data_IF_162573333015
#
_entry.id   IF_162573333015
#
_cell.length_a   1.000
_cell.length_b   1.000
_cell.length_c   1.000
_cell.angle_alpha   90.00
_cell.angle_beta   90.00
_cell.angle_gamma   90.00
#
_symmetry.space_group_name_H-M   'P 1'
#
loop_
_entity.id
_entity.type
_entity.pdbx_description
1 polymer ?
#
# COMPACT_ATOMS: atom_id res chain seq x y z
N UNK A 1 -13.24 -10.30 21.02
CA UNK A 1 -13.23 -8.73 20.74
C UNK A 1 -12.86 -8.91 18.94
N UNK A 2 -13.26 -7.45 18.46
CA UNK A 2 -13.04 -7.52 16.92
C UNK A 2 -11.79 -6.47 16.81
N UNK A 3 -10.87 -6.16 15.59
CA UNK A 3 -9.76 -4.93 15.57
C UNK A 3 -10.59 -3.76 15.33
N UNK A 4 -10.19 -2.55 15.08
CA UNK A 4 -10.93 -1.37 14.99
C UNK A 4 -9.74 -1.33 13.81
N UNK A 5 -11.02 -1.40 12.57
CA UNK A 5 -10.50 -0.78 10.74
C UNK A 5 -10.68 0.41 10.73
N UNK A 6 -9.54 0.98 9.92
CA UNK A 6 -9.42 2.86 9.83
C UNK A 6 -8.88 2.59 8.38
N UNK A 7 -10.30 3.32 7.64
CA UNK A 7 -9.82 3.37 5.90
C UNK A 7 -9.21 4.92 6.04
N UNK A 8 -8.24 5.54 5.69
CA UNK A 8 -7.50 6.58 5.11
C UNK A 8 -7.72 6.64 3.45
N UNK A 9 -8.77 6.94 2.79
CA UNK A 9 -8.53 7.82 1.30
C UNK A 9 -8.79 9.01 1.27
N UNK A 10 -8.95 9.44 0.28
CA UNK A 10 -8.77 10.68 -0.28
C UNK A 10 -7.23 11.55 0.36
N UNK A 11 -6.19 10.70 -0.50
CA UNK A 11 -5.07 10.95 0.17
C UNK A 11 -4.61 12.29 -0.28
N UNK A 12 -3.10 12.89 0.74
CA UNK A 12 -2.87 13.74 0.07
C UNK A 12 -2.24 14.54 -1.46
N UNK A 13 -2.24 13.11 -1.82
CA UNK A 13 -1.66 13.78 -3.66
C UNK A 13 -2.94 14.02 -4.84
N UNK A 14 -4.03 13.40 -4.14
CA UNK A 14 -5.37 13.69 -5.07
C UNK A 14 -6.67 14.17 -3.93
N UNK A 15 -6.61 14.92 -3.59
CA UNK A 15 -7.51 16.55 -3.04
C UNK A 15 -7.78 17.52 -3.68
N UNK A 16 -8.39 17.82 -5.28
CA UNK A 16 -8.52 18.18 -5.99
C UNK A 16 -9.39 18.74 -6.35
N UNK A 17 -10.12 18.87 -5.01
CA UNK A 17 -11.42 20.57 -5.00
C UNK A 17 -10.92 20.75 -3.30
N UNK A 18 -9.99 20.59 -2.55
CA UNK A 18 -10.02 20.66 -1.34
C UNK A 18 -8.48 21.57 -0.74
N UNK A 19 -7.26 21.13 -2.04
CA UNK A 19 -6.52 22.06 -1.71
C UNK A 19 -5.20 21.61 0.07
N UNK A 20 -4.51 22.42 0.49
CA UNK A 20 -3.69 22.09 1.14
C UNK A 20 -4.08 21.96 2.26
N UNK A 21 -5.25 22.43 2.43
CA UNK A 21 -5.97 22.48 4.48
C UNK A 21 -6.32 20.82 4.55
N UNK A 22 -5.99 19.55 3.59
CA UNK A 22 -6.88 18.53 3.57
C UNK A 22 -5.43 17.66 3.03
N UNK A 23 -4.31 18.39 2.89
CA UNK A 23 -3.08 17.44 2.46
C UNK A 23 -2.19 17.33 3.73
N UNK A 24 -2.72 16.22 4.83
CA UNK A 24 -1.78 15.92 5.96
C UNK A 24 -1.53 14.36 6.21
N UNK A 25 -0.68 13.61 5.93
CA UNK A 25 -0.25 12.29 6.12
C UNK A 25 0.69 11.74 7.05
N UNK A 26 0.64 12.56 8.47
CA UNK A 26 0.82 12.51 9.93
C UNK A 26 0.37 11.67 10.87
N UNK A 27 -0.57 11.02 10.23
CA UNK A 27 -1.84 9.97 11.22
C UNK A 27 -0.89 8.76 11.02
N UNK A 28 -0.05 8.06 10.08
CA UNK A 28 0.62 6.88 9.89
C UNK A 28 1.92 7.30 10.90
N UNK A 29 2.71 8.60 11.23
CA UNK A 29 3.49 8.53 11.95
C UNK A 29 3.23 8.35 13.44
N UNK A 30 2.14 9.13 14.00
CA UNK A 30 1.26 8.90 15.19
C UNK A 30 1.36 7.31 15.18
N UNK A 31 0.73 6.23 14.62
CA UNK A 31 0.39 5.14 14.55
C UNK A 31 1.99 4.36 14.37
N UNK A 32 3.03 4.49 13.85
CA UNK A 32 3.81 4.27 14.00
C UNK A 32 5.34 4.13 15.18
N UNK A 33 4.09 5.04 15.71
CA UNK A 33 5.01 5.41 17.51
C UNK A 33 4.01 4.23 18.39
N UNK A 34 3.73 3.17 17.84
CA UNK A 34 3.04 2.57 18.88
C UNK A 34 3.04 1.23 18.71
N UNK A 35 3.18 0.57 19.47
CA UNK A 35 3.95 -1.40 19.46
C UNK A 35 3.11 -1.75 18.19
N UNK A 36 4.00 -2.55 17.38
CA UNK A 36 3.38 -3.48 16.41
C UNK A 36 2.58 -4.73 16.79
N UNK A 37 2.57 -5.09 17.86
CA UNK A 37 1.50 -6.02 18.78
C UNK A 37 0.56 -5.60 18.15
N UNK A 38 0.11 -4.37 18.15
CA UNK A 38 -1.07 -3.75 18.53
C UNK A 38 -1.67 -2.59 17.04
N UNK A 39 -1.01 -2.18 16.50
CA UNK A 39 -1.00 -1.45 15.40
C UNK A 39 -0.47 -1.80 14.06
N UNK A 40 -1.06 -2.08 13.13
CA UNK A 40 -0.48 -2.05 11.88
C UNK A 40 -1.02 -0.95 10.81
N UNK A 41 0.18 -0.81 9.99
CA UNK A 41 -0.28 0.07 8.56
C UNK A 41 -0.30 -0.86 7.48
N UNK A 42 -1.07 -0.64 6.66
CA UNK A 42 -1.23 -1.44 5.42
C UNK A 42 -1.04 -0.20 4.00
N UNK A 43 -0.25 -0.24 3.36
CA UNK A 43 -0.14 0.77 2.03
C UNK A 43 -0.38 -0.46 0.68
N UNK A 44 -1.37 -1.03 0.51
CA UNK A 44 -2.05 -1.64 -0.72
C UNK A 44 -1.44 -0.36 -1.86
N UNK A 45 -1.30 -1.76 -2.86
CA UNK A 45 -0.42 -0.59 -4.31
C UNK A 45 -1.43 -0.63 -5.38
N UNK A 46 -2.94 -1.45 -5.06
CA UNK A 46 -3.59 -1.47 -6.30
C UNK A 46 -4.93 -2.42 -5.41
N UNK A 47 -5.85 -2.58 -6.39
CA UNK A 47 -7.46 -3.25 -5.63
C UNK A 47 -7.34 -4.83 -4.83
N UNK A 48 -6.53 -5.20 -5.80
CA UNK A 48 -6.67 -6.54 -5.53
C UNK A 48 -5.70 -6.83 -3.99
N UNK A 49 -4.80 -6.39 -3.91
CA UNK A 49 -3.64 -6.20 -3.01
C UNK A 49 -4.69 -5.38 -1.55
N UNK A 50 -5.64 -4.41 -1.51
CA UNK A 50 -6.32 -3.80 -1.03
C UNK A 50 -7.46 -5.03 -0.57
N UNK A 51 -7.98 -5.55 -1.11
CA UNK A 51 -9.28 -6.57 -1.43
C UNK A 51 -8.18 -7.76 -0.27
N UNK A 52 -6.93 -8.26 -0.36
CA UNK A 52 -6.53 -9.37 0.49
C UNK A 52 -6.45 -8.60 1.90
N UNK A 53 -5.46 -7.25 2.28
CA UNK A 53 -5.75 -6.82 3.51
C UNK A 53 -6.84 -6.06 3.90
N UNK A 54 -7.66 -5.64 3.46
CA UNK A 54 -8.96 -5.64 3.82
C UNK A 54 -10.04 -7.57 4.66
N UNK A 55 -9.77 -8.16 3.72
CA UNK A 55 -9.85 -9.46 4.35
C UNK A 55 -9.36 -10.03 5.46
N UNK A 56 -8.00 -10.06 5.76
CA UNK A 56 -7.46 -9.93 6.52
C UNK A 56 -7.00 -9.08 7.89
N UNK A 57 -7.87 -8.05 7.88
CA UNK A 57 -7.95 -6.66 8.59
C UNK A 57 -9.45 -7.36 9.35
N UNK A 58 -10.33 -7.71 8.73
CA UNK A 58 -11.77 -7.83 9.45
C UNK A 58 -11.92 -9.35 9.77
N UNK A 59 -10.84 -9.99 9.79
CA UNK A 59 -10.46 -11.41 10.37
C UNK A 59 -10.21 -11.01 11.72
N UNK A 60 -9.00 -10.13 11.92
CA UNK A 60 -7.89 -10.15 13.10
C UNK A 60 -8.60 -9.38 14.69
N UNK A 61 -8.21 -9.33 14.86
CA UNK A 61 -8.42 -9.42 16.56
C UNK A 61 -7.77 -8.38 17.50
N UNK A 62 -8.32 -7.56 18.58
CA UNK A 62 -7.35 -6.55 19.51
C UNK A 62 -5.95 -6.23 18.97
N UNK A 63 -6.49 -5.52 17.83
CA UNK A 63 -5.34 -4.38 16.46
C UNK A 63 -6.46 -3.31 16.38
N UNK A 64 -5.56 -2.61 15.86
CA UNK A 64 -5.82 -0.85 14.99
C UNK A 64 -5.05 -0.84 14.01
N UNK A 65 -5.83 -1.76 12.65
CA UNK A 65 -5.19 -1.83 11.43
C UNK A 65 -5.90 -0.27 10.73
N UNK A 66 -4.88 0.16 9.85
CA UNK A 66 -4.73 1.50 9.32
C UNK A 66 -4.61 1.20 7.52
N UNK A 67 -5.48 1.17 6.86
CA UNK A 67 -5.32 0.87 5.78
C UNK A 67 -5.35 2.07 4.58
N UNK A 68 -4.06 2.37 4.08
CA UNK A 68 -3.70 3.67 3.29
C UNK A 68 -4.71 3.23 1.75
N UNK A 69 -5.45 4.15 1.18
CA UNK A 69 -5.79 3.34 -0.31
C UNK A 69 -6.59 4.96 -0.93
N UNK A 70 -6.23 5.26 -1.88
CA UNK A 70 -7.05 6.32 -3.13
C UNK A 70 -7.95 6.09 -3.42
N UNK A 71 -8.77 6.38 -3.63
CA UNK A 71 -10.34 6.54 -4.47
C UNK A 71 -10.41 6.54 -5.42
N UNK A 72 -9.28 7.18 -6.47
CA UNK A 72 -9.20 7.06 -7.65
C UNK A 72 -9.09 6.05 -8.89
N UNK A 73 -8.93 5.85 -10.04
CA UNK A 73 -8.82 5.16 -10.97
C UNK A 73 -7.02 5.11 -10.63
N UNK A 74 -6.81 3.80 -10.41
CA UNK A 74 -4.98 3.50 -10.73
C UNK A 74 -4.99 2.48 -11.25
N UNK A 75 -3.97 2.05 -12.00
CA UNK A 75 -3.60 0.76 -12.77
C UNK A 75 -3.45 -0.13 -11.75
N UNK A 76 -4.05 -1.70 -12.00
CA UNK A 76 -3.59 -2.77 -11.40
C UNK A 76 -3.08 -3.78 -11.92
N UNK A 77 -1.69 -3.69 -10.63
CA UNK A 77 -0.74 -4.28 -11.13
C UNK A 77 -0.05 -5.91 -10.69
N UNK A 78 -1.30 -6.49 -9.96
CA UNK A 78 -1.30 -7.92 -9.33
C UNK A 78 -2.40 -8.15 -10.13
N UNK A 79 -2.63 -10.03 -10.19
CA UNK A 79 -3.75 -10.32 -10.40
C UNK A 79 -3.83 -10.77 -8.92
N UNK A 80 -5.32 -11.60 -8.34
CA UNK A 80 -5.74 -11.84 -7.03
C UNK A 80 -5.07 -12.82 -6.49
N UNK A 81 -4.13 -13.94 -6.87
CA UNK A 81 -3.33 -14.74 -7.00
C UNK A 81 -1.85 -14.28 -6.54
N UNK A 82 -1.63 -13.46 -7.11
CA UNK A 82 0.00 -12.29 -7.31
C UNK A 82 -0.60 -11.50 -5.46
N UNK A 83 -1.53 -11.03 -5.59
CA UNK A 83 -1.97 -10.10 -4.14
C UNK A 83 -2.12 -11.15 -2.77
N UNK A 84 -2.60 -12.36 -2.69
CA UNK A 84 -2.66 -13.28 -2.33
C UNK A 84 -1.33 -13.66 -1.33
N UNK A 85 -0.18 -13.95 -2.46
CA UNK A 85 0.75 -14.07 -2.33
C UNK A 85 1.77 -13.46 -1.36
N UNK A 86 1.68 -11.88 -2.09
CA UNK A 86 2.55 -10.52 -1.71
C UNK A 86 2.31 -10.26 -0.24
N UNK A 87 0.76 -9.35 -0.30
CA UNK A 87 -0.01 -10.07 1.58
C UNK A 87 0.81 -10.40 2.34
N UNK A 88 0.63 -11.65 1.88
CA UNK A 88 1.32 -12.69 2.90
C UNK A 88 2.55 -12.96 3.61
N UNK A 89 3.64 -12.55 2.68
CA UNK A 89 4.86 -11.81 2.35
C UNK A 89 4.61 -10.68 3.11
N UNK A 90 4.71 -9.76 3.20
CA UNK A 90 4.40 -8.21 3.72
C UNK A 90 4.80 -7.57 2.74
N UNK A 91 5.98 -8.09 1.84
CA UNK A 91 6.82 -7.13 0.63
C UNK A 91 7.26 -8.29 -0.12
N UNK A 92 7.69 -7.80 -1.35
CA UNK A 92 7.98 -8.78 -2.52
C UNK A 92 8.81 -7.96 -3.31
N UNK A 93 9.47 -8.81 -4.38
CA UNK A 93 9.92 -8.07 -5.59
C UNK A 93 9.00 -8.19 -6.53
N UNK A 94 8.36 -7.28 -7.41
CA UNK A 94 7.96 -7.41 -8.24
C UNK A 94 8.64 -7.60 -9.77
N UNK A 95 8.92 -8.93 -10.08
CA UNK A 95 9.63 -9.43 -11.86
C UNK A 95 8.82 -8.62 -12.49
N UNK A 96 7.96 -8.66 -12.54
CA UNK A 96 7.22 -7.88 -14.01
C UNK A 96 7.53 -6.39 -14.34
N UNK A 97 8.08 -5.80 -13.04
CA UNK A 97 8.36 -4.07 -12.93
C UNK A 97 10.14 -4.07 -12.56
N UNK A 98 11.01 -5.29 -12.87
CA UNK A 98 12.69 -5.13 -13.02
C UNK A 98 12.96 -5.95 -13.74
N UNK A 99 14.50 -5.01 -14.26
CA UNK A 99 14.88 -5.50 -15.60
C UNK A 99 16.47 -6.38 -15.14
N UNK A 100 16.62 -6.56 -13.93
CA UNK A 100 17.92 -7.14 -13.36
C UNK A 100 18.23 -8.35 -13.88
N UNK A 101 17.13 -9.12 -14.31
CA UNK A 101 17.37 -10.36 -15.16
C UNK A 101 17.95 -11.67 -14.05
N UNK A 102 17.91 -11.21 -12.37
CA UNK A 102 18.05 -11.98 -11.50
C UNK A 102 20.04 -11.40 -11.17
N UNK A 103 20.73 -10.48 -11.56
CA UNK A 103 21.65 -9.65 -11.50
C UNK A 103 21.89 -8.98 -10.64
N UNK A 104 22.79 -8.56 -9.67
CA UNK A 104 22.64 -7.13 -8.91
C UNK A 104 22.77 -6.28 -9.51
N UNK A 105 21.46 -5.67 -8.84
CA UNK A 105 20.65 -4.43 -9.62
C UNK A 105 21.86 -3.03 -8.77
N UNK A 106 21.95 -1.98 -9.79
CA UNK A 106 22.97 -0.76 -9.11
C UNK A 106 21.46 0.11 -8.22
N UNK A 107 20.64 -0.21 -8.20
CA UNK A 107 18.85 0.88 -7.86
C UNK A 107 18.29 -0.06 -7.51
N UNK A 108 17.49 -0.09 -6.01
CA UNK A 108 16.42 -0.51 -5.43
C UNK A 108 15.40 0.24 -5.50
N UNK A 109 14.13 0.27 -6.30
CA UNK A 109 12.94 0.67 -5.88
C UNK A 109 12.31 0.37 -5.18
N UNK A 110 11.33 0.46 -3.79
CA UNK A 110 10.67 0.55 -3.17
C UNK A 110 9.55 1.24 -2.59
N UNK A 111 8.71 1.57 -3.84
CA UNK A 111 7.76 2.10 -3.47
C UNK A 111 6.78 1.75 -2.58
N UNK A 112 5.88 2.56 -1.51
CA UNK A 112 4.85 2.51 -0.37
C UNK A 112 3.19 2.92 -0.93
N UNK A 113 2.37 2.38 -1.04
CA UNK A 113 1.04 2.78 -1.25
C UNK A 113 0.78 2.68 -3.00
N UNK A 114 -0.46 2.81 -3.37
CA UNK A 114 -0.91 3.46 -4.90
C UNK A 114 -0.13 4.27 -5.64
N UNK A 115 -0.25 5.45 -5.47
CA UNK A 115 0.36 6.85 -6.16
C UNK A 115 1.43 6.38 -6.08
N UNK A 116 2.32 5.93 -5.13
CA UNK A 116 4.08 5.73 -5.48
C UNK A 116 4.00 4.80 -6.17
N UNK A 117 3.69 3.70 -6.02
CA UNK A 117 3.97 2.56 -6.80
C UNK A 117 3.72 3.00 -8.53
N UNK A 118 2.40 3.39 -8.46
CA UNK A 118 1.91 4.00 -10.25
C UNK A 118 3.16 4.69 -10.17
N UNK A 119 3.42 5.76 -9.76
CA UNK A 119 4.97 6.46 -10.28
C UNK A 119 5.63 5.84 -10.79
N UNK A 120 6.63 5.05 -9.91
CA UNK A 120 7.63 4.23 -9.80
C UNK A 120 7.43 3.23 -11.22
N UNK A 121 6.69 2.45 -10.73
CA UNK A 121 6.57 0.83 -11.77
C UNK A 121 5.99 1.38 -13.31
N UNK A 122 5.52 2.84 -13.82
CA UNK A 122 5.07 2.86 -14.72
C UNK A 122 6.35 3.74 -15.59
N UNK A 123 7.23 3.85 -14.47
CA UNK A 123 8.67 4.42 -15.01
C UNK A 123 9.87 3.32 -15.56
N UNK A 124 9.42 2.16 -15.05
CA UNK A 124 10.09 0.85 -15.07
C UNK A 124 10.15 0.38 -16.06
N UNK A 125 8.35 0.21 -16.23
CA UNK A 125 7.61 -0.42 -17.64
C UNK A 125 8.11 0.16 -19.01
N UNK A 126 7.74 1.50 -19.04
CA UNK A 126 8.10 2.29 -20.20
C UNK A 126 9.42 2.01 -20.40
N UNK A 127 10.74 1.66 -19.98
CA UNK A 127 11.98 1.45 -20.42
C UNK A 127 11.95 -0.13 -21.18
#
# INVERSE_FOLDING_TARGET
MSSQNILLSSTVWRQDHNGFSHQDQGFIDLATNKSPSVTRVYLPPDANTLLVVADECLRSTDCINIIVADKQKHLQFTTMDEAIVHCAKGLGVWRRASNDEGEEPDVVMAPGGDIATQALCLQAIMR
#
